data_IF_440472719288
#
_entry.id   IF_440472719288
#
_cell.length_a   1.000
_cell.length_b   1.000
_cell.length_c   1.000
_cell.angle_alpha   90.00
_cell.angle_beta   90.00
_cell.angle_gamma   90.00
#
_symmetry.space_group_name_H-M   'P 1'
#
loop_
_entity.id
_entity.type
_entity.pdbx_description
1 polymer ?
#
# COMPACT_ATOMS: atom_id res chain seq x y z
N UNK A 1 32.87 3.90 -40.18
CA UNK A 1 32.75 2.41 -39.29
C UNK A 1 31.65 2.43 -38.62
N UNK A 2 30.67 1.96 -38.91
CA UNK A 2 29.37 1.79 -38.10
C UNK A 2 29.56 0.20 -37.30
N UNK A 3 29.97 0.53 -35.46
CA UNK A 3 29.84 -0.36 -34.84
C UNK A 3 27.99 -0.83 -34.94
N UNK A 4 27.91 -1.54 -35.07
CA UNK A 4 26.65 -2.34 -34.34
C UNK A 4 26.45 -2.63 -33.12
N UNK A 5 25.18 -1.91 -32.54
CA UNK A 5 24.70 -2.00 -31.30
C UNK A 5 24.88 -3.83 -30.81
N UNK A 6 24.85 -3.71 -30.02
CA UNK A 6 25.03 -5.25 -28.99
C UNK A 6 23.67 -5.52 -28.87
N UNK A 7 23.75 -7.16 -28.67
CA UNK A 7 21.98 -7.73 -28.94
C UNK A 7 21.81 -7.14 -27.65
N UNK A 8 20.45 -6.84 -27.20
CA UNK A 8 19.39 -6.25 -26.59
C UNK A 8 19.28 -7.37 -25.96
N UNK A 9 19.81 -7.39 -24.52
CA UNK A 9 19.49 -8.52 -23.64
C UNK A 9 17.92 -8.60 -23.76
N UNK A 10 18.06 -10.17 -23.45
CA UNK A 10 16.67 -10.48 -24.15
C UNK A 10 16.28 -10.39 -22.58
N UNK A 11 14.74 -10.00 -22.25
CA UNK A 11 13.84 -9.82 -21.69
C UNK A 11 14.02 -11.28 -20.23
N UNK A 12 14.58 -10.89 -18.98
CA UNK A 12 14.56 -11.85 -18.54
C UNK A 12 13.27 -12.93 -18.17
N UNK A 13 12.92 -14.01 -18.26
CA UNK A 13 12.24 -15.13 -17.97
C UNK A 13 11.56 -14.38 -16.47
N UNK A 14 10.04 -14.44 -16.67
CA UNK A 14 8.89 -14.40 -16.09
C UNK A 14 8.97 -14.34 -14.61
N UNK A 15 10.12 -15.49 -14.28
CA UNK A 15 10.11 -15.78 -12.55
C UNK A 15 11.14 -15.00 -12.32
N UNK A 16 12.01 -14.14 -13.12
CA UNK A 16 13.42 -13.28 -13.23
C UNK A 16 12.93 -11.63 -12.79
N UNK A 17 11.25 -11.74 -13.00
CA UNK A 17 11.13 -10.11 -12.91
C UNK A 17 10.86 -9.48 -11.76
N UNK A 18 11.39 -8.74 -11.47
CA UNK A 18 11.32 -7.64 -9.89
C UNK A 18 9.30 -7.61 -9.72
N UNK A 19 8.93 -7.10 -10.57
CA UNK A 19 7.53 -7.39 -10.30
C UNK A 19 6.85 -8.62 -10.39
N UNK A 20 7.24 -9.71 -10.45
CA UNK A 20 6.56 -11.45 -10.48
C UNK A 20 7.11 -11.24 -8.70
N UNK A 21 8.23 -11.33 -8.13
CA UNK A 21 8.96 -11.05 -6.97
C UNK A 21 8.37 -9.98 -5.99
N UNK A 22 7.39 -8.73 -6.46
CA UNK A 22 6.55 -7.80 -5.58
C UNK A 22 5.24 -8.60 -5.62
N UNK A 23 5.05 -9.27 -6.28
CA UNK A 23 3.48 -10.27 -6.83
C UNK A 23 3.79 -11.09 -5.34
N UNK A 24 4.30 -11.89 -5.83
CA UNK A 24 4.78 -12.93 -4.40
C UNK A 24 4.78 -12.25 -2.91
N UNK A 25 5.54 -11.53 -2.66
CA UNK A 25 5.66 -10.62 -1.10
C UNK A 25 3.96 -10.30 -0.79
N UNK A 26 2.88 -9.89 -2.10
CA UNK A 26 2.41 -9.30 -1.71
C UNK A 26 1.17 -10.69 -1.56
N UNK A 27 1.44 -11.13 -1.96
CA UNK A 27 0.32 -12.70 -2.20
C UNK A 27 0.51 -13.27 -0.96
N UNK A 28 1.38 -13.73 -0.21
CA UNK A 28 1.72 -13.53 1.24
C UNK A 28 1.46 -12.88 2.15
N UNK A 29 1.86 -11.97 1.75
CA UNK A 29 1.24 -10.65 3.50
C UNK A 29 -0.13 -10.87 3.08
N UNK A 30 -1.26 -10.58 2.07
CA UNK A 30 -2.18 -10.81 2.05
C UNK A 30 -2.95 -12.09 2.48
N UNK A 31 -2.21 -13.14 2.28
CA UNK A 31 -2.47 -14.10 3.04
C UNK A 31 -2.50 -14.48 4.38
N UNK A 32 -1.13 -13.73 4.80
CA UNK A 32 -0.99 -13.69 6.22
C UNK A 32 -2.24 -12.70 6.87
N UNK A 33 -2.34 -11.29 6.26
CA UNK A 33 -3.83 -10.36 6.35
C UNK A 33 -5.19 -10.92 6.76
N UNK A 34 -5.62 -11.81 6.03
CA UNK A 34 -6.80 -12.60 5.98
C UNK A 34 -6.21 -13.63 7.07
N UNK A 35 -5.47 -13.63 7.40
CA UNK A 35 -5.55 -14.66 8.57
C UNK A 35 -5.06 -14.41 10.14
N UNK A 36 -4.96 -12.48 9.86
CA UNK A 36 -4.85 -12.28 11.45
C UNK A 36 -6.05 -12.25 12.22
N UNK A 37 -6.15 -12.64 13.27
CA UNK A 37 -7.24 -12.09 14.61
C UNK A 37 -8.32 -10.66 13.87
N UNK A 38 -7.37 -9.88 14.15
CA UNK A 38 -7.97 -8.97 14.03
C UNK A 38 -9.04 -8.68 12.35
N UNK A 39 -8.49 -9.09 11.47
CA UNK A 39 -9.51 -9.21 10.24
C UNK A 39 -10.00 -10.34 10.02
N UNK A 40 -10.30 -10.80 10.92
CA UNK A 40 -10.75 -12.40 10.71
C UNK A 40 -12.45 -12.04 11.56
N UNK A 41 -11.62 -11.51 12.68
CA UNK A 41 -13.26 -10.67 14.00
C UNK A 41 -13.68 -9.58 13.05
N UNK A 42 -13.19 -8.45 12.73
CA UNK A 42 -13.67 -7.35 11.66
C UNK A 42 -14.75 -8.06 10.58
N UNK A 43 -14.12 -8.90 9.99
CA UNK A 43 -15.12 -9.32 8.56
C UNK A 43 -16.28 -10.28 9.30
N UNK A 44 -15.90 -10.87 10.09
CA UNK A 44 -17.18 -11.56 10.84
C UNK A 44 -18.13 -10.67 11.69
N UNK A 45 -18.13 -8.82 11.51
CA UNK A 45 -18.85 -8.32 12.36
C UNK A 45 -18.58 -8.46 13.70
N UNK A 46 -17.71 -9.36 14.65
CA UNK A 46 -17.11 -9.19 15.74
C UNK A 46 -16.51 -8.36 16.85
N UNK A 47 -16.16 -7.48 15.66
CA UNK A 47 -15.96 -6.24 16.74
C UNK A 47 -16.72 -4.66 16.38
N UNK A 48 -16.83 -3.80 17.30
CA UNK A 48 -17.34 -3.13 17.17
C UNK A 48 -17.02 -1.80 15.75
N UNK A 49 -17.12 -0.99 15.19
CA UNK A 49 -17.67 0.09 14.02
C UNK A 49 -15.94 0.94 14.50
N UNK A 50 -16.11 1.45 16.12
CA UNK A 50 -14.67 2.03 16.80
C UNK A 50 -13.60 0.87 16.51
N UNK A 51 -13.14 0.13 16.28
CA UNK A 51 -12.51 -1.07 15.63
C UNK A 51 -11.63 -0.83 14.02
N UNK A 52 -12.91 -0.80 13.50
CA UNK A 52 -12.78 -0.57 12.27
C UNK A 52 -12.44 1.19 11.53
N UNK A 53 -12.48 2.27 12.63
CA UNK A 53 -12.35 3.40 12.64
C UNK A 53 -11.46 3.69 13.18
N UNK A 54 -10.66 2.90 13.62
CA UNK A 54 -9.14 2.78 13.91
C UNK A 54 -8.21 2.23 13.03
N UNK A 55 -8.59 1.45 12.82
CA UNK A 55 -7.87 0.65 10.54
C UNK A 55 -7.95 1.76 10.29
N UNK A 56 -9.05 2.38 9.82
CA UNK A 56 -8.88 3.79 9.00
C UNK A 56 -8.22 4.83 9.51
N UNK A 57 -7.93 4.98 10.62
CA UNK A 57 -6.99 5.97 11.28
C UNK A 57 -5.85 5.55 11.42
N UNK A 58 -5.10 3.99 11.02
CA UNK A 58 -3.65 3.95 11.25
C UNK A 58 -3.47 3.69 9.94
N UNK A 59 -4.40 3.44 8.66
CA UNK A 59 -4.23 3.70 7.21
C UNK A 59 -4.22 5.25 6.82
N UNK A 60 -4.58 6.25 7.54
CA UNK A 60 -4.25 7.68 7.14
C UNK A 60 -2.79 8.32 7.99
N UNK A 61 -1.99 8.23 8.95
CA UNK A 61 -0.96 8.10 9.43
C UNK A 61 0.08 7.43 7.82
N UNK A 62 -0.17 5.97 7.50
CA UNK A 62 0.98 5.50 6.98
C UNK A 62 0.45 6.66 5.49
N UNK A 63 -0.57 6.59 4.76
CA UNK A 63 -0.93 7.60 3.55
C UNK A 63 -0.22 8.66 3.10
N UNK A 64 -0.21 9.94 4.39
CA UNK A 64 0.04 10.79 5.08
C UNK A 64 1.66 10.72 4.48
N UNK A 65 2.49 9.78 5.45
CA UNK A 65 3.94 10.06 5.16
C UNK A 65 4.28 9.17 4.13
N UNK A 66 3.46 8.27 3.32
CA UNK A 66 3.42 8.06 1.75
C UNK A 66 3.01 8.76 0.62
N UNK A 67 2.58 9.93 1.09
CA UNK A 67 1.48 10.65 -0.20
C UNK A 67 2.56 12.10 -0.21
N UNK A 68 3.31 12.49 1.02
CA UNK A 68 4.35 13.16 1.38
C UNK A 68 5.34 12.61 0.64
N UNK A 69 5.78 11.55 0.60
CA UNK A 69 7.10 10.94 -0.22
C UNK A 69 7.38 10.77 -2.12
N UNK A 70 5.43 10.90 -2.13
CA UNK A 70 5.16 10.82 -3.47
C UNK A 70 5.38 12.17 -4.14
N UNK A 71 5.08 13.26 -2.82
CA UNK A 71 4.84 14.75 -3.74
C UNK A 71 6.89 15.49 -3.70
N UNK A 72 7.44 14.50 -2.72
CA UNK A 72 8.47 14.74 -3.07
C UNK A 72 9.48 14.12 -4.05
N UNK A 73 9.15 12.73 -4.50
CA UNK A 73 9.48 12.34 -5.10
C UNK A 73 9.14 12.38 -6.97
N UNK A 74 8.72 13.21 -6.91
CA UNK A 74 7.32 13.36 -8.10
C UNK A 74 8.60 14.09 -9.00
N UNK A 75 9.70 14.60 -8.52
CA UNK A 75 10.68 15.10 -9.87
C UNK A 75 11.61 14.09 -10.36
N UNK A 76 12.10 12.42 -9.47
CA UNK A 76 12.68 11.86 -9.88
C UNK A 76 12.48 11.23 -10.85
N UNK A 77 13.51 10.81 -11.63
CA UNK A 77 13.68 10.21 -12.84
C UNK A 77 12.87 8.77 -12.90
N UNK A 78 13.17 8.04 -11.65
CA UNK A 78 12.57 7.04 -11.68
C UNK A 78 11.16 6.88 -10.80
N UNK A 79 11.37 7.34 -9.73
CA UNK A 79 10.00 7.51 -8.56
C UNK A 79 9.06 8.00 -9.45
N UNK A 80 9.40 9.43 -9.99
CA UNK A 80 7.76 10.26 -10.19
C UNK A 80 7.39 9.42 -11.49
N UNK A 81 7.92 8.57 -12.49
CA UNK A 81 6.91 7.20 -13.38
C UNK A 81 6.50 6.70 -12.44
N UNK A 82 6.48 6.49 -10.84
CA UNK A 82 4.92 5.45 -10.28
C UNK A 82 3.99 6.68 -9.51
N UNK A 83 4.21 7.73 -9.47
CA UNK A 83 3.43 9.02 -8.93
C UNK A 83 2.13 8.88 -9.72
N UNK A 84 0.91 8.18 -9.69
CA UNK A 84 -0.04 7.76 -10.35
C UNK A 84 -1.42 8.84 -9.33
N UNK A 85 -1.70 9.97 -10.09
CA UNK A 85 -2.21 10.75 -8.86
C UNK A 85 -3.65 9.95 -8.43
N UNK A 86 -4.17 8.96 -9.56
CA UNK A 86 -5.43 8.15 -9.35
C UNK A 86 -5.48 6.88 -8.44
N UNK A 87 -4.18 6.77 -7.40
CA UNK A 87 -3.92 5.93 -6.48
C UNK A 87 -3.87 6.61 -4.93
N UNK A 88 -3.93 8.00 -4.88
CA UNK A 88 -3.74 9.04 -3.86
C UNK A 88 -5.01 8.60 -2.98
N UNK A 89 -5.34 8.13 -1.69
CA UNK A 89 -5.86 7.77 -1.00
C UNK A 89 -6.17 8.42 0.00
N UNK A 90 -5.68 9.90 0.94
CA UNK A 90 -6.07 10.44 1.60
C UNK A 90 -7.61 11.19 1.48
N UNK A 91 -7.47 11.76 0.41
CA UNK A 91 -9.03 12.63 0.51
C UNK A 91 -10.36 11.61 0.84
N UNK A 92 -10.03 10.13 0.35
CA UNK A 92 -10.84 9.13 0.80
C UNK A 92 -11.43 8.43 2.06
N UNK A 93 -9.71 8.79 2.71
CA UNK A 93 -9.82 8.16 3.77
C UNK A 93 -9.90 9.34 4.99
N UNK A 94 -9.84 10.32 4.79
CA UNK A 94 -10.65 11.63 5.56
C UNK A 94 -11.58 11.92 5.47
N UNK A 95 -12.53 11.41 4.29
CA UNK A 95 -14.02 11.00 4.46
C UNK A 95 -14.37 10.07 5.17
N UNK A 96 -13.66 9.39 4.93
CA UNK A 96 -14.10 8.18 5.71
C UNK A 96 -14.19 8.06 7.44
N UNK A 97 -12.82 9.13 7.96
CA UNK A 97 -12.75 9.25 9.16
C UNK A 97 -13.73 10.31 9.72
N UNK A 98 -14.22 11.35 8.70
CA UNK A 98 -15.19 12.28 8.90
C UNK A 98 -16.63 11.58 9.06
N UNK A 99 -16.50 10.48 8.72
CA UNK A 99 -17.81 9.49 9.16
C UNK A 99 -17.68 9.01 10.32
N UNK A 100 -16.84 8.36 10.34
CA UNK A 100 -16.73 7.45 11.49
C UNK A 100 -16.28 8.26 12.75
N UNK A 101 -14.87 9.26 13.16
CA UNK A 101 -15.10 10.53 13.91
C UNK A 101 -16.09 11.33 14.50
N UNK A 102 -16.70 11.72 13.18
CA UNK A 102 -17.05 13.45 13.04
C UNK A 102 -16.07 14.38 12.15
N UNK A 103 -16.49 15.66 12.01
CA UNK A 103 -15.69 16.82 11.68
C UNK A 103 -14.29 17.33 12.22
N UNK A 104 -14.25 16.88 14.16
CA UNK A 104 -13.10 16.88 15.00
C UNK A 104 -12.25 15.86 14.87
N UNK A 105 -12.27 14.78 13.68
CA UNK A 105 -11.28 13.46 13.53
C UNK A 105 -10.14 13.75 13.74
N UNK A 106 -9.41 14.82 13.46
CA UNK A 106 -7.68 14.97 13.27
C UNK A 106 -7.18 14.84 14.86
N UNK A 107 -8.30 15.52 15.86
CA UNK A 107 -7.89 15.40 17.44
C UNK A 107 -8.17 14.62 18.13
N UNK A 108 -8.73 13.62 17.42
CA UNK A 108 -9.26 12.04 18.26
C UNK A 108 -8.62 10.67 17.47
N UNK A 109 -8.03 10.47 16.82
CA UNK A 109 -6.93 9.86 16.33
C UNK A 109 -5.78 9.91 16.34
N UNK A 110 -4.73 8.52 16.46
CA UNK A 110 -3.74 8.29 17.22
C UNK A 110 -3.07 7.55 16.57
N UNK A 111 -1.52 7.56 16.30
CA UNK A 111 -0.75 6.73 16.09
C UNK A 111 -0.16 5.60 16.85
N UNK A 112 -0.54 4.42 16.54
CA UNK A 112 0.05 3.27 16.98
C UNK A 112 1.81 3.17 17.19
N UNK A 113 2.58 2.60 18.10
CA UNK A 113 3.61 2.75 18.11
C UNK A 113 3.48 1.63 16.57
N UNK A 114 3.50 0.62 16.23
CA UNK A 114 3.35 -0.16 15.15
C UNK A 114 3.21 1.18 13.63
N UNK A 115 2.29 1.63 13.82
CA UNK A 115 1.99 2.90 13.01
C UNK A 115 3.01 3.67 12.55
N UNK A 116 3.45 4.39 13.86
CA UNK A 116 4.70 5.36 14.20
C UNK A 116 6.17 4.82 13.45
N UNK A 117 6.34 3.32 13.98
CA UNK A 117 7.43 2.73 13.42
C UNK A 117 7.53 2.45 11.84
N UNK A 118 6.17 2.26 11.23
CA UNK A 118 5.55 2.09 9.79
C UNK A 118 6.22 3.85 9.00
N UNK A 119 5.11 5.01 9.75
CA UNK A 119 5.78 5.80 9.22
C UNK A 119 6.70 6.36 8.92
N UNK A 120 8.11 6.19 10.11
CA UNK A 120 8.88 6.21 10.49
C UNK A 120 10.26 5.82 9.22
N UNK A 121 9.81 4.46 9.11
CA UNK A 121 10.45 3.51 7.85
C UNK A 121 10.37 4.68 6.50
N UNK A 122 8.84 5.17 6.34
CA UNK A 122 8.50 5.72 5.00
C UNK A 122 9.73 6.80 4.92
N UNK A 123 9.57 7.36 5.82
CA UNK A 123 10.08 8.98 6.10
C UNK A 123 11.95 8.84 5.57
N UNK A 124 12.05 7.17 6.43
CA UNK A 124 13.75 7.48 5.99
C UNK A 124 13.97 6.73 4.72
N UNK A 125 13.21 6.07 3.89
CA UNK A 125 13.82 5.64 2.81
C UNK A 125 13.10 5.83 1.47
N UNK A 126 11.51 6.20 1.99
CA UNK A 126 10.91 6.96 0.45
C UNK A 126 11.37 7.74 -0.26
N UNK A 127 11.69 8.79 1.32
CA UNK A 127 12.25 10.16 0.39
C UNK A 127 13.68 10.46 -0.12
N UNK A 128 14.76 9.21 -0.08
CA UNK A 128 15.62 9.16 0.03
C UNK A 128 16.36 8.60 -1.41
N UNK A 129 15.48 7.31 -1.53
CA UNK A 129 16.19 6.77 -3.24
C UNK A 129 14.60 5.97 -3.82
N UNK A 130 14.74 5.72 -4.70
CA UNK A 130 14.18 5.46 -5.90
C UNK A 130 13.40 3.86 -5.66
N UNK A 131 14.55 3.28 -4.93
CA UNK A 131 14.11 1.59 -4.80
C UNK A 131 12.92 1.56 -3.77
N UNK A 132 13.55 2.59 -2.51
CA UNK A 132 12.73 2.85 -1.39
C UNK A 132 11.13 3.40 -1.50
N UNK A 133 11.17 4.47 -2.31
CA UNK A 133 10.02 4.73 -2.91
C UNK A 133 8.65 4.20 -3.36
N UNK A 134 9.79 3.05 -4.41
CA UNK A 134 9.00 2.35 -5.04
C UNK A 134 8.45 1.26 -4.50
N UNK A 135 9.19 0.42 -3.06
CA UNK A 135 8.78 -0.44 -2.67
C UNK A 135 7.67 -0.23 -1.71
N UNK A 136 7.64 0.91 -0.84
CA UNK A 136 6.61 1.28 -0.16
C UNK A 136 5.10 1.64 -1.30
N UNK A 137 5.26 2.52 -1.82
CA UNK A 137 4.59 3.03 -2.87
C UNK A 137 4.17 1.53 -3.50
N UNK A 138 4.74 0.74 -4.11
CA UNK A 138 3.75 -0.62 -4.72
C UNK A 138 3.50 -1.49 -3.58
N UNK A 139 3.98 -1.31 -2.38
CA UNK A 139 3.24 -2.49 -1.82
C UNK A 139 2.00 -2.49 -1.21
N UNK A 140 1.60 -0.93 -0.73
CA UNK A 140 0.33 -0.32 -0.41
C UNK A 140 -0.15 0.05 -1.54
N UNK A 141 -0.20 0.12 -2.66
CA UNK A 141 -1.39 1.07 -3.80
C UNK A 141 -1.49 -0.46 -4.34
N UNK A 142 -0.63 -1.35 -4.80
CA UNK A 142 -0.76 -2.45 -5.57
C UNK A 142 -1.43 -3.58 -4.57
N UNK A 143 -1.85 -3.53 -3.17
CA UNK A 143 -2.12 -4.73 -2.33
C UNK A 143 -3.33 -4.06 -2.06
N UNK A 144 -3.81 -2.73 -2.30
CA UNK A 144 -5.04 -2.16 -2.19
C UNK A 144 -5.89 -2.61 -3.49
N UNK A 145 -5.32 -2.90 -4.38
CA UNK A 145 -5.98 -2.95 -5.54
C UNK A 145 -6.27 -4.22 -5.80
N UNK A 146 -5.55 -5.43 -4.99
CA UNK A 146 -5.39 -6.82 -5.23
C UNK A 146 -6.78 -7.69 -4.12
N UNK A 147 -6.42 -6.53 -2.74
CA UNK A 147 -7.23 -6.91 -1.66
C UNK A 147 -8.21 -6.05 -1.27
N UNK A 148 -8.25 -4.87 -1.82
CA UNK A 148 -9.13 -3.59 -0.88
C UNK A 148 -10.57 -3.87 -1.56
N UNK A 149 -11.06 -5.14 -2.72
CA UNK A 149 -11.97 -5.04 -3.09
C UNK A 149 -12.58 -6.10 -2.38
N UNK A 150 -12.24 -7.00 -1.65
CA UNK A 150 -12.90 -8.18 -0.54
C UNK A 150 -13.04 -7.68 0.17
N UNK A 151 -11.86 -6.82 1.16
CA UNK A 151 -11.77 -6.27 2.82
C UNK A 151 -12.89 -5.47 2.36
N UNK A 152 -13.09 -4.49 1.55
CA UNK A 152 -14.47 -3.18 1.48
C UNK A 152 -15.93 -3.80 1.77
N UNK A 153 -15.91 -5.20 0.51
CA UNK A 153 -16.79 -5.90 0.50
C UNK A 153 -17.38 -6.22 1.94
N UNK A 154 -16.43 -7.30 2.25
CA UNK A 154 -16.62 -7.47 3.97
C UNK A 154 -16.99 -6.66 4.56
N UNK A 155 -16.17 -5.35 5.09
CA UNK A 155 -16.40 -4.00 5.79
C UNK A 155 -18.13 -3.87 5.76
N UNK A 156 -18.27 -3.46 4.51
CA UNK A 156 -19.66 -3.26 4.17
C UNK A 156 -20.72 -3.99 4.48
N UNK A 157 -20.85 -5.58 4.19
CA UNK A 157 -21.59 -6.52 4.86
C UNK A 157 -21.62 -6.38 6.43
N UNK A 158 -20.86 -6.44 6.91
CA UNK A 158 -20.52 -6.59 8.51
C UNK A 158 -21.03 -5.45 9.37
N UNK A 159 -21.25 -4.00 8.67
CA UNK A 159 -21.13 -2.66 9.28
C UNK A 159 -22.34 -2.12 8.71
N UNK A 160 -23.26 -2.92 7.72
CA UNK A 160 -24.37 -2.36 6.89
C UNK A 160 -24.32 -0.44 6.61
N UNK A 161 -23.12 0.24 6.48
CA UNK A 161 -22.90 1.60 5.98
C UNK A 161 -23.39 2.12 4.71
N UNK A 162 -23.90 3.16 5.31
CA UNK A 162 -24.97 3.53 3.62
C UNK A 162 -24.27 4.37 2.78
N UNK A 163 -23.40 3.49 2.00
CA UNK A 163 -22.30 4.10 1.11
C UNK A 163 -21.22 5.07 1.26
N UNK A 164 -20.96 4.89 3.10
CA UNK A 164 -19.56 5.89 3.72
C UNK A 164 -19.19 4.95 4.62
N UNK A 165 -17.89 5.68 5.00
CA UNK A 165 -16.87 5.11 5.71
C UNK A 165 -15.61 3.59 4.97
N UNK A 166 -16.45 3.65 4.17
CA UNK A 166 -15.39 2.64 3.27
C UNK A 166 -14.64 3.02 1.89
N UNK A 167 -14.59 4.50 1.90
CA UNK A 167 -14.33 5.22 0.38
C UNK A 167 -12.84 4.83 -0.04
N UNK A 168 -12.55 3.92 0.97
CA UNK A 168 -10.66 3.89 0.98
C UNK A 168 -10.34 2.86 0.16
N UNK A 169 -11.54 2.14 -0.09
CA UNK A 169 -11.04 0.62 -0.71
C UNK A 169 -11.90 1.14 -2.57
N UNK A 170 -12.64 2.25 -2.91
CA UNK A 170 -13.31 2.63 -3.98
C UNK A 170 -12.29 3.39 -4.55
N UNK A 171 -11.94 2.72 -5.98
CA UNK A 171 -10.71 3.63 -7.24
C UNK A 171 -11.58 4.11 -7.92
N UNK A 172 -11.96 5.62 -7.77
CA UNK A 172 -13.22 5.98 -8.76
C UNK A 172 -12.37 6.34 -10.01
N UNK A 173 -12.91 5.97 -11.66
CA UNK A 173 -12.20 6.63 -12.86
C UNK A 173 -11.16 5.46 -12.84
N UNK A 174 -11.06 4.61 -12.39
CA UNK A 174 -9.60 3.78 -12.84
C UNK A 174 -10.40 2.25 -12.99
N UNK A 175 -9.52 1.34 -13.89
CA UNK A 175 -9.86 0.11 -13.64
C UNK A 175 -8.49 -0.27 -13.44
N UNK A 176 -8.58 -1.35 -11.97
CA UNK A 176 -7.44 -1.65 -11.17
C UNK A 176 -6.75 -3.06 -12.03
N UNK A 177 -6.98 -3.13 -13.14
CA UNK A 177 -6.11 -4.84 -13.64
C UNK A 177 -5.31 -3.81 -14.41
N UNK A 178 -6.01 -2.55 -15.28
CA UNK A 178 -5.25 -1.89 -16.24
C UNK A 178 -3.89 -0.98 -15.39
N UNK A 179 -4.09 -0.61 -14.42
CA UNK A 179 -3.32 0.00 -13.36
C UNK A 179 -2.47 -0.45 -13.05
N UNK A 180 -2.68 -2.18 -12.37
CA UNK A 180 -1.26 -3.12 -12.02
C UNK A 180 -0.48 -3.28 -13.01
N UNK A 181 -1.25 -3.83 -14.47
CA UNK A 181 -0.89 -4.08 -15.77
C UNK A 181 0.29 -2.67 -15.84
N UNK A 182 0.19 -1.72 -15.91
CA UNK A 182 1.31 -0.22 -15.91
C UNK A 182 2.33 -0.25 -15.24
N UNK A 183 1.49 -0.51 -13.76
CA UNK A 183 2.56 -0.26 -12.62
C UNK A 183 4.01 -1.58 -12.78
N UNK A 184 3.50 -2.70 -13.49
CA UNK A 184 4.39 -4.23 -13.41
C UNK A 184 4.93 -3.66 -14.26
N UNK A 185 4.89 -3.10 -15.71
CA UNK A 185 5.20 -2.96 -16.72
C UNK A 185 6.66 -1.52 -16.46
N UNK A 186 6.17 -0.87 -16.13
CA UNK A 186 7.11 0.23 -15.33
C UNK A 186 8.30 -0.65 -14.28
N UNK A 187 7.68 -1.33 -13.43
CA UNK A 187 8.63 -1.85 -12.21
C UNK A 187 10.08 -2.73 -13.42
N UNK A 188 8.98 -3.67 -14.44
CA UNK A 188 10.26 -4.09 -15.04
C UNK A 188 11.28 -3.75 -16.47
N UNK A 189 10.35 -2.69 -16.34
CA UNK A 189 11.69 -1.82 -17.78
C UNK A 189 12.36 -0.52 -16.34
N UNK A 190 12.39 -0.89 -15.34
CA UNK A 190 13.09 -0.03 -13.91
C UNK A 190 14.48 -0.83 -14.47
N UNK A 191 15.55 0.56 -14.84
CA UNK A 191 16.98 -0.05 -15.04
C UNK A 191 17.89 -0.18 -13.89
N UNK A 192 17.20 -1.07 -12.83
CA UNK A 192 17.97 -1.14 -11.76
C UNK A 192 18.73 -2.40 -11.70
N UNK A 193 20.25 -2.50 -10.71
CA UNK A 193 21.07 -3.49 -11.19
C UNK A 193 21.00 -4.77 -9.91
N UNK A 194 21.50 -5.29 -9.86
CA UNK A 194 21.37 -6.40 -8.82
C UNK A 194 21.08 -6.08 -7.77
N UNK A 195 22.03 -5.33 -7.09
CA UNK A 195 21.84 -4.44 -5.61
C UNK A 195 21.28 -3.65 -5.59
N UNK A 196 20.24 -2.90 -6.64
CA UNK A 196 18.99 -2.01 -6.43
C UNK A 196 17.81 -3.01 -6.30
N UNK A 197 17.64 -3.65 -7.26
CA UNK A 197 16.63 -4.76 -7.61
C UNK A 197 16.71 -5.67 -6.32
N UNK A 198 18.27 -6.16 -5.37
CA UNK A 198 17.61 -6.62 -4.08
C UNK A 198 17.41 -5.46 -2.87
N UNK A 199 17.81 -4.61 -3.06
CA UNK A 199 17.48 -3.90 -1.53
C UNK A 199 16.39 -3.28 -2.07
N UNK A 200 15.15 -3.06 -3.32
CA UNK A 200 14.37 -2.64 -3.55
C UNK A 200 13.04 -3.94 -3.02
N UNK A 201 13.26 -5.33 -3.25
CA UNK A 201 12.37 -6.48 -2.78
C UNK A 201 12.83 -6.95 -1.55
N UNK A 202 13.95 -6.50 -0.60
CA UNK A 202 14.26 -6.30 0.90
C UNK A 202 13.35 -5.08 1.66
N UNK A 203 12.90 -4.36 0.69
CA UNK A 203 12.59 -2.95 1.71
C UNK A 203 10.64 -3.02 1.35
N UNK A 204 10.68 -3.65 0.75
CA UNK A 204 8.94 -4.26 -0.32
C UNK A 204 8.69 -5.26 0.98
N UNK A 205 9.21 -6.38 1.13
CA UNK A 205 9.42 -7.36 1.88
C UNK A 205 9.13 -6.87 3.44
N UNK A 206 9.96 -5.63 4.02
CA UNK A 206 10.21 -4.64 5.09
C UNK A 206 8.86 -4.16 5.22
N UNK A 207 7.91 -3.22 4.33
CA UNK A 207 6.65 -2.30 3.99
C UNK A 207 5.78 -3.71 3.87
N UNK A 208 6.01 -4.96 3.67
CA UNK A 208 3.94 -5.62 3.97
C UNK A 208 4.59 -6.18 5.23
N UNK A 209 5.41 -6.77 5.73
CA UNK A 209 5.62 -6.96 7.10
C UNK A 209 5.16 -5.88 7.95
N UNK A 210 5.74 -4.30 8.26
CA UNK A 210 4.91 -3.40 9.22
C UNK A 210 3.78 -3.40 8.76
N UNK A 211 2.88 -3.46 7.65
CA UNK A 211 1.69 -3.80 7.50
C UNK A 211 1.09 -4.93 8.58
N UNK A 212 1.66 -5.61 8.32
CA UNK A 212 1.29 -7.02 9.33
C UNK A 212 1.23 -6.41 10.82
N UNK A 213 2.34 -5.88 11.05
CA UNK A 213 2.50 -5.83 12.48
C UNK A 213 1.56 -5.02 13.00
N UNK A 214 1.08 -3.68 12.60
CA UNK A 214 -0.28 -2.86 12.52
C UNK A 214 -1.68 -3.52 12.83
N UNK A 215 -1.61 -5.03 11.85
CA UNK A 215 -3.06 -5.52 12.10
C UNK A 215 -2.94 -6.77 13.65
N UNK A 216 -1.41 -6.94 13.68
CA UNK A 216 -1.29 -7.60 14.62
C UNK A 216 -1.38 -6.51 16.18
N UNK A 217 -1.40 -5.38 15.75
CA UNK A 217 -1.35 -4.56 17.12
C UNK A 217 -2.64 -3.76 17.05
N UNK A 218 -3.39 -3.96 16.66
CA UNK A 218 -4.67 -3.63 16.45
C UNK A 218 -5.63 -5.28 16.80
N UNK A 219 -5.12 -6.40 16.92
CA UNK A 219 -5.79 -7.82 17.24
C UNK A 219 -5.47 -7.60 18.17
N UNK A 220 -4.29 -7.09 19.44
CA UNK A 220 -4.02 -6.65 20.81
C UNK A 220 -4.85 -6.39 21.15
N UNK A 221 -5.65 -5.06 20.63
CA UNK A 221 -6.22 -4.22 21.00
C UNK A 221 -7.77 -4.53 21.47
N UNK A 222 -8.25 -5.44 20.24
CA UNK A 222 -9.43 -5.93 19.79
C UNK A 222 -10.27 -6.64 19.94
N UNK A 223 -9.44 -8.26 19.76
CA UNK A 223 -9.54 -9.39 19.90
C UNK A 223 -8.76 -9.97 21.47
#
# INVERSE_FOLDING_TARGET
MWHPAGPLEADPPATDRVSAHLAKILADAQAAARHSRFVQALVAGRLPVTAYAELAAQHWFVYEALEQATAAMAGDPVAGRFCFPELLRLPAIEADLTFLYGAGWPERIVALPSTTTYCTRIRSVAVDRDTGFVAHHGTRYLGDLDGGQWLGAAVFQAYRFDRRGYRFFVFEGVDPRLLRTRYRQRLDAVGWGRAERGAFLSEAAAAAQLGLNLLVELGNRWT
#
